data_IF_675563416991
#
_entry.id   IF_675563416991
#
_cell.length_a   1.000
_cell.length_b   1.000
_cell.length_c   1.000
_cell.angle_alpha   90.00
_cell.angle_beta   90.00
_cell.angle_gamma   90.00
#
_symmetry.space_group_name_H-M   'P 1'
#
loop_
_entity.id
_entity.type
_entity.pdbx_description
1 polymer ?
#
# COMPACT_ATOMS: atom_id res chain seq x y z
N UNK A 1 -2.73 -11.01 -27.56
CA UNK A 1 -1.80 -11.67 -26.39
C UNK A 1 -2.60 -13.29 -26.31
N UNK A 2 -1.56 -14.41 -26.60
CA UNK A 2 -1.59 -15.54 -25.83
C UNK A 2 -1.18 -16.15 -25.15
N UNK A 3 -2.13 -17.24 -24.45
CA UNK A 3 -2.11 -17.92 -23.20
C UNK A 3 -0.71 -18.47 -23.13
N UNK A 4 0.03 -18.53 -23.68
CA UNK A 4 1.89 -19.10 -23.86
C UNK A 4 2.59 -17.82 -23.67
N UNK A 5 2.13 -16.39 -23.70
CA UNK A 5 3.07 -15.23 -23.51
C UNK A 5 2.78 -15.07 -21.96
N UNK A 6 1.65 -14.96 -21.75
CA UNK A 6 1.54 -15.10 -19.84
C UNK A 6 1.96 -16.23 -19.13
N UNK A 7 2.15 -17.54 -20.05
CA UNK A 7 2.50 -18.62 -19.51
C UNK A 7 3.88 -18.21 -18.79
N UNK A 8 4.85 -17.55 -19.81
CA UNK A 8 6.42 -17.42 -19.57
C UNK A 8 6.45 -16.44 -18.54
N UNK A 9 5.53 -15.59 -18.62
CA UNK A 9 5.69 -14.36 -17.22
C UNK A 9 5.74 -14.94 -15.80
N UNK A 10 5.08 -16.14 -16.00
CA UNK A 10 5.13 -16.74 -14.37
C UNK A 10 6.43 -17.14 -13.90
N UNK A 11 6.65 -16.71 -12.62
CA UNK A 11 7.93 -16.76 -11.84
C UNK A 11 8.64 -18.17 -11.57
N UNK A 12 7.90 -18.96 -11.78
CA UNK A 12 8.16 -20.31 -12.07
C UNK A 12 8.98 -21.06 -12.89
N UNK A 13 8.89 -20.00 -14.43
CA UNK A 13 9.12 -20.57 -15.05
C UNK A 13 10.41 -19.92 -15.77
N UNK A 14 11.08 -18.34 -15.52
CA UNK A 14 11.36 -17.34 -15.47
C UNK A 14 12.34 -17.58 -14.70
N UNK A 15 12.58 -17.75 -13.47
CA UNK A 15 13.44 -17.45 -12.07
C UNK A 15 14.24 -18.88 -12.57
N UNK A 16 14.50 -19.76 -13.14
CA UNK A 16 15.64 -20.94 -13.01
C UNK A 16 16.22 -20.47 -14.22
N UNK A 17 16.04 -19.56 -15.12
CA UNK A 17 16.86 -19.08 -16.09
C UNK A 17 17.58 -17.90 -15.98
N UNK A 18 17.19 -17.41 -15.24
CA UNK A 18 17.85 -15.78 -14.63
C UNK A 18 18.09 -15.84 -13.22
N UNK A 19 18.29 -17.37 -12.76
CA UNK A 19 18.58 -17.00 -11.04
C UNK A 19 19.96 -16.49 -10.61
N UNK A 20 20.74 -15.85 -11.28
CA UNK A 20 22.52 -15.40 -11.21
C UNK A 20 22.25 -14.19 -11.50
N UNK A 21 21.30 -13.75 -11.86
CA UNK A 21 20.99 -12.08 -12.56
C UNK A 21 19.13 -11.62 -11.38
N UNK A 22 19.08 -12.57 -10.75
CA UNK A 22 17.98 -12.08 -10.04
C UNK A 22 17.98 -12.24 -8.71
N UNK A 23 16.89 -11.62 -7.75
CA UNK A 23 16.96 -11.20 -6.53
C UNK A 23 16.81 -13.11 -5.94
N UNK A 24 17.49 -13.63 -5.23
CA UNK A 24 17.50 -14.89 -4.58
C UNK A 24 16.17 -14.88 -4.01
N UNK A 25 15.37 -15.85 -4.42
CA UNK A 25 13.94 -16.59 -4.29
C UNK A 25 14.23 -18.38 -4.17
N UNK A 26 13.26 -18.62 -3.44
CA UNK A 26 12.58 -20.05 -3.12
C UNK A 26 10.78 -19.94 -3.68
N UNK A 27 10.58 -21.02 -4.35
CA UNK A 27 9.26 -21.04 -5.00
C UNK A 27 8.74 -22.34 -4.51
N UNK A 28 7.44 -22.46 -3.83
CA UNK A 28 7.18 -23.63 -3.72
C UNK A 28 5.55 -23.80 -4.32
N UNK A 29 5.30 -24.62 -4.84
CA UNK A 29 3.93 -25.17 -5.55
C UNK A 29 2.70 -24.96 -3.98
N UNK A 30 1.56 -24.16 -4.36
CA UNK A 30 0.68 -24.47 -3.40
C UNK A 30 -0.54 -25.18 -3.46
N UNK A 31 -0.82 -25.58 -2.30
CA UNK A 31 -1.75 -26.62 -2.33
C UNK A 31 -3.27 -26.16 -2.61
N UNK A 32 -4.07 -26.90 -3.36
CA UNK A 32 -5.38 -26.29 -3.47
C UNK A 32 -6.20 -25.96 -2.63
N UNK A 33 -6.03 -26.80 -1.76
CA UNK A 33 -6.90 -25.98 -0.58
C UNK A 33 -6.34 -24.84 0.12
N UNK A 34 -5.00 -24.58 -0.06
CA UNK A 34 -4.91 -22.65 0.53
C UNK A 34 -5.50 -21.94 -0.55
N UNK A 35 -5.34 -22.55 -2.16
CA UNK A 35 -5.67 -21.93 -3.33
C UNK A 35 -7.12 -21.68 -2.65
N UNK A 36 -7.93 -22.47 -2.53
CA UNK A 36 -9.39 -22.36 -2.42
C UNK A 36 -9.88 -21.49 -1.16
N UNK A 37 -8.97 -21.31 -0.12
CA UNK A 37 -9.07 -20.40 1.36
C UNK A 37 -8.64 -19.45 1.18
N UNK A 38 -7.83 -18.79 -0.38
CA UNK A 38 -7.75 -17.97 -0.83
C UNK A 38 -8.95 -16.99 -1.31
N UNK A 39 -9.53 -17.90 -1.99
CA UNK A 39 -10.94 -17.33 -2.94
C UNK A 39 -12.25 -17.76 -1.74
N UNK A 40 -12.09 -17.70 -0.75
CA UNK A 40 -13.37 -17.70 0.35
C UNK A 40 -13.72 -16.16 0.44
N UNK A 41 -14.71 -16.05 0.05
CA UNK A 41 -15.16 -14.41 0.53
C UNK A 41 -16.70 -14.93 1.27
N UNK A 42 -17.17 -16.03 1.03
CA UNK A 42 -18.80 -16.59 2.08
C UNK A 42 -18.28 -16.33 3.33
N UNK A 43 -17.15 -16.95 4.07
CA UNK A 43 -16.83 -16.88 5.30
C UNK A 43 -16.24 -15.52 6.07
N UNK A 44 -16.01 -15.62 7.52
CA UNK A 44 -15.57 -14.29 7.98
C UNK A 44 -13.98 -14.67 8.02
N UNK A 45 -13.36 -13.30 7.88
CA UNK A 45 -11.91 -13.70 7.21
C UNK A 45 -11.23 -14.11 8.65
N UNK A 46 -10.45 -15.09 8.45
CA UNK A 46 -10.23 -16.16 9.32
C UNK A 46 -8.69 -17.00 8.74
N UNK A 47 -7.62 -15.88 10.22
CA UNK A 47 -5.93 -16.38 9.44
C UNK A 47 -5.81 -18.10 9.91
N UNK A 48 -4.98 -18.98 9.23
CA UNK A 48 -5.06 -19.93 9.45
C UNK A 48 -4.32 -20.32 10.85
N UNK A 49 -4.32 -21.45 11.73
CA UNK A 49 -4.27 -21.98 12.99
C UNK A 49 -2.50 -21.89 12.45
N UNK A 50 -1.54 -21.55 13.13
CA UNK A 50 -0.08 -21.30 12.69
C UNK A 50 0.49 -22.90 13.89
N UNK A 51 0.94 -23.97 12.89
CA UNK A 51 1.55 -24.60 13.88
C UNK A 51 2.98 -24.34 14.84
N UNK A 52 3.22 -22.61 14.89
CA UNK A 52 4.49 -22.29 16.11
C UNK A 52 3.61 -21.31 16.78
N UNK A 53 2.53 -21.02 16.89
CA UNK A 53 1.41 -20.22 17.31
C UNK A 53 1.79 -18.87 17.20
N UNK A 54 2.55 -18.84 16.15
CA UNK A 54 2.57 -17.27 15.11
C UNK A 54 1.65 -16.85 14.75
N UNK A 55 1.27 -15.10 15.42
CA UNK A 55 0.17 -14.37 15.07
C UNK A 55 0.96 -13.29 14.00
N UNK A 56 -0.08 -13.10 13.09
CA UNK A 56 0.17 -11.82 12.07
C UNK A 56 -0.01 -10.83 13.17
N UNK A 57 -0.90 -10.93 14.10
CA UNK A 57 -0.92 -9.35 14.77
C UNK A 57 -0.19 -9.56 15.87
N UNK A 58 0.12 -8.62 16.76
CA UNK A 58 0.47 -8.27 17.77
C UNK A 58 0.23 -9.24 19.01
N UNK A 59 0.20 -9.94 19.90
CA UNK A 59 -0.78 -9.65 20.94
C UNK A 59 -1.07 -8.88 21.57
N UNK A 60 -2.69 -8.94 21.35
CA UNK A 60 -3.36 -7.45 22.61
C UNK A 60 -2.28 -8.09 24.23
N UNK A 61 -2.21 -7.42 24.36
CA UNK A 61 -1.62 -7.39 26.21
C UNK A 61 -2.69 -7.61 26.83
N UNK A 62 -3.73 -8.79 27.35
CA UNK A 62 -4.57 -8.91 28.13
C UNK A 62 -3.98 -8.00 29.69
N UNK A 63 -4.93 -7.29 29.84
CA UNK A 63 -4.93 -6.14 31.21
C UNK A 63 -6.14 -7.01 31.99
N UNK A 64 -6.08 -7.55 32.41
CA UNK A 64 -7.48 -8.04 33.59
C UNK A 64 -7.84 -7.20 34.59
N UNK A 65 -7.73 -5.63 34.05
CA UNK A 65 -8.23 -5.13 35.16
C UNK A 65 -9.64 -4.16 34.37
N UNK A 66 -9.87 -4.95 32.41
CA UNK A 66 -11.22 -3.88 32.05
C UNK A 66 -11.85 -5.04 31.58
N UNK A 67 -12.02 -5.47 32.43
CA UNK A 67 -13.20 -6.83 31.96
C UNK A 67 -14.66 -6.82 32.75
N UNK A 68 -14.57 -5.75 33.64
CA UNK A 68 -15.86 -5.01 34.37
C UNK A 68 -16.96 -4.17 33.41
N UNK A 69 -16.43 -3.36 32.48
CA UNK A 69 -16.80 -2.73 31.44
C UNK A 69 -17.57 -3.08 30.42
N UNK A 70 -17.55 -3.99 29.77
CA UNK A 70 -17.93 -4.09 28.51
C UNK A 70 -19.12 -5.72 29.00
N UNK A 71 -19.75 -6.06 29.81
CA UNK A 71 -20.77 -6.89 29.65
C UNK A 71 -21.64 -6.44 29.25
N UNK A 72 -22.18 -6.65 27.67
CA UNK A 72 -23.10 -6.27 27.12
C UNK A 72 -24.15 -7.65 27.57
N UNK A 73 -25.01 -7.55 28.41
CA UNK A 73 -25.76 -9.01 28.70
C UNK A 73 -26.60 -9.22 27.18
N UNK A 74 -25.85 -9.81 26.31
CA UNK A 74 -26.35 -10.98 25.39
C UNK A 74 -27.83 -11.88 25.84
N UNK A 75 -29.37 -11.04 25.14
CA UNK A 75 -30.58 -12.08 25.70
C UNK A 75 -30.28 -13.17 25.64
N UNK A 76 -30.75 -14.18 25.88
CA UNK A 76 -30.79 -15.69 25.19
C UNK A 76 -31.86 -15.79 23.81
N UNK A 77 -31.55 -16.27 22.74
CA UNK A 77 -32.46 -16.68 21.59
C UNK A 77 -31.72 -16.37 20.41
N UNK A 78 -30.79 -17.53 19.61
CA UNK A 78 -31.32 -17.98 18.64
C UNK A 78 -30.11 -19.24 18.08
N UNK A 79 -30.66 -19.97 17.87
CA UNK A 79 -29.40 -21.39 17.58
C UNK A 79 -28.40 -20.77 16.57
N UNK A 80 -27.14 -20.08 16.86
CA UNK A 80 -26.07 -19.69 16.29
C UNK A 80 -25.01 -21.05 15.73
N UNK A 81 -25.06 -21.32 14.50
CA UNK A 81 -24.23 -22.19 13.82
C UNK A 81 -22.95 -21.81 14.79
N UNK A 82 -22.61 -23.12 14.93
CA UNK A 82 -20.89 -23.22 15.47
C UNK A 82 -19.86 -22.45 14.34
N UNK A 83 -18.92 -21.30 14.90
CA UNK A 83 -18.19 -20.58 13.82
C UNK A 83 -17.52 -21.81 13.31
N UNK A 84 -16.86 -21.91 11.67
CA UNK A 84 -16.31 -22.90 11.28
C UNK A 84 -14.73 -22.87 11.72
N UNK A 85 -14.34 -23.74 12.01
CA UNK A 85 -13.00 -24.00 12.85
C UNK A 85 -11.80 -23.38 11.40
N UNK A 86 -11.16 -22.38 12.17
CA UNK A 86 -9.71 -21.74 11.72
C UNK A 86 -9.28 -22.78 10.52
N UNK A 87 -8.62 -22.37 9.39
CA UNK A 87 -8.04 -23.84 8.22
C UNK A 87 -6.22 -23.75 8.80
N UNK A 88 -6.56 -24.95 8.45
CA UNK A 88 -4.89 -24.78 8.86
C UNK A 88 -3.66 -25.59 7.26
N UNK A 89 -2.50 -25.23 7.54
CA UNK A 89 -1.47 -25.97 6.68
C UNK A 89 -0.25 -26.25 6.96
N UNK A 90 -0.56 -27.49 7.82
CA UNK A 90 1.12 -27.67 8.77
C UNK A 90 2.20 -27.89 7.40
N UNK A 91 1.87 -28.65 6.52
CA UNK A 91 3.27 -28.95 5.27
C UNK A 91 3.20 -27.62 5.02
N UNK A 92 3.00 -26.62 4.44
CA UNK A 92 2.87 -25.51 3.46
C UNK A 92 4.20 -24.40 4.51
N UNK A 93 3.23 -24.45 6.05
CA UNK A 93 3.62 -23.79 6.86
C UNK A 93 5.46 -24.03 7.07
N UNK A 94 5.48 -25.32 7.48
CA UNK A 94 6.87 -26.04 7.91
C UNK A 94 8.09 -25.77 6.79
N UNK A 95 7.28 -25.99 5.20
CA UNK A 95 8.01 -25.38 4.00
C UNK A 95 8.52 -24.05 4.07
N UNK A 96 7.51 -23.24 4.01
CA UNK A 96 7.59 -21.53 4.10
C UNK A 96 8.50 -21.12 5.37
N UNK A 97 8.39 -21.85 6.41
CA UNK A 97 9.31 -21.56 7.62
C UNK A 97 10.46 -21.58 7.33
N UNK A 98 11.21 -22.78 7.30
CA UNK A 98 12.36 -23.21 6.46
C UNK A 98 13.05 -22.50 5.43
N UNK A 99 12.08 -21.65 4.57
CA UNK A 99 12.58 -20.73 3.44
C UNK A 99 12.96 -19.58 3.74
N UNK A 100 12.31 -18.88 4.83
CA UNK A 100 12.00 -17.84 5.59
C UNK A 100 13.69 -17.94 6.13
N UNK A 101 13.86 -18.52 6.90
CA UNK A 101 15.38 -19.19 7.74
C UNK A 101 16.62 -18.73 6.64
N UNK A 102 16.27 -19.50 5.20
CA UNK A 102 16.94 -19.66 4.37
C UNK A 102 17.60 -18.29 3.70
N UNK A 103 16.20 -17.48 3.95
CA UNK A 103 16.55 -16.04 2.91
C UNK A 103 16.94 -14.97 4.25
N UNK A 104 17.26 -15.72 5.38
CA UNK A 104 17.47 -14.73 6.00
C UNK A 104 16.47 -14.00 6.74
N UNK A 105 15.32 -14.53 7.40
CA UNK A 105 14.31 -13.98 8.12
C UNK A 105 13.55 -13.38 8.13
N UNK A 106 13.63 -12.47 6.56
CA UNK A 106 12.52 -11.83 6.10
C UNK A 106 12.39 -11.46 4.39
N UNK A 107 11.22 -12.01 3.55
CA UNK A 107 10.81 -12.11 2.66
C UNK A 107 10.12 -11.17 2.48
N UNK A 108 9.96 -10.94 0.73
CA UNK A 108 8.69 -10.58 0.29
C UNK A 108 7.86 -11.60 -0.97
N UNK A 109 6.75 -11.90 0.00
CA UNK A 109 6.22 -12.95 -1.09
C UNK A 109 4.78 -12.07 -2.31
N UNK A 110 4.94 -13.38 -3.48
CA UNK A 110 4.42 -13.17 -4.67
C UNK A 110 4.05 -14.49 -5.17
N UNK A 111 2.79 -14.30 -5.65
CA UNK A 111 2.25 -15.06 -6.30
C UNK A 111 3.18 -15.73 -8.18
N UNK A 112 2.50 -16.60 -9.06
CA UNK A 112 2.98 -16.42 -10.45
C UNK A 112 3.47 -15.34 -10.91
N UNK A 113 2.47 -14.39 -10.92
CA UNK A 113 2.69 -12.92 -11.46
C UNK A 113 3.00 -11.81 -10.65
N UNK A 114 1.55 -11.51 -9.69
CA UNK A 114 1.43 -10.78 -9.31
C UNK A 114 1.82 -10.60 -7.50
N UNK A 115 2.69 -9.36 -7.41
CA UNK A 115 3.05 -9.21 -5.63
C UNK A 115 1.49 -8.86 -4.95
N UNK A 116 1.02 -8.86 -3.79
CA UNK A 116 -0.22 -8.18 -3.06
C UNK A 116 0.64 -6.73 -2.86
N UNK A 117 0.71 -5.98 -3.44
CA UNK A 117 0.90 -4.80 -3.55
C UNK A 117 -0.23 -3.66 -2.90
N UNK A 118 -1.01 -3.90 -3.22
CA UNK A 118 -2.60 -3.13 -2.70
C UNK A 118 -2.91 -3.49 -1.32
N UNK A 119 -2.31 -4.61 -1.00
CA UNK A 119 -2.91 -5.42 0.48
C UNK A 119 -1.96 -5.25 1.61
N UNK A 120 -0.55 -3.62 1.17
CA UNK A 120 0.33 -3.81 2.44
C UNK A 120 -0.13 -2.84 3.64
N UNK A 121 -1.64 -2.06 3.71
CA UNK A 121 -2.31 -1.75 4.38
C UNK A 121 -2.65 -2.60 5.17
N UNK A 122 -2.91 -3.97 5.28
CA UNK A 122 -2.72 -4.52 6.33
C UNK A 122 -2.24 -5.22 7.28
N UNK A 123 -0.78 -5.00 6.55
CA UNK A 123 0.10 -5.15 7.13
C UNK A 123 0.30 -4.70 8.89
N UNK A 124 0.81 -5.06 9.50
CA UNK A 124 1.48 -4.25 11.11
C UNK A 124 2.71 -3.56 10.64
N UNK A 125 3.54 -3.63 9.30
CA UNK A 125 4.40 -2.75 8.86
C UNK A 125 4.16 -1.49 7.75
N UNK A 126 3.08 -1.67 7.39
CA UNK A 126 2.60 -0.61 6.44
C UNK A 126 3.32 -1.44 5.13
N UNK A 127 3.83 -2.22 5.45
CA UNK A 127 4.88 -2.94 3.45
C UNK A 127 4.70 -4.22 3.46
N UNK A 128 5.79 -4.56 2.64
CA UNK A 128 4.92 -6.34 1.89
C UNK A 128 6.17 -7.25 2.80
N UNK A 129 6.80 -6.72 3.58
CA UNK A 129 7.55 -7.84 4.34
C UNK A 129 6.51 -8.34 5.31
N UNK A 130 7.20 -9.90 5.35
CA UNK A 130 6.83 -10.56 6.34
C UNK A 130 8.20 -12.05 6.27
N UNK A 131 7.93 -12.36 7.53
CA UNK A 131 8.36 -13.39 8.63
C UNK A 131 8.01 -14.41 8.93
N UNK A 132 6.81 -14.84 9.04
CA UNK A 132 5.75 -15.33 9.13
C UNK A 132 4.65 -16.07 8.18
N UNK A 133 4.22 -17.44 8.27
CA UNK A 133 3.31 -17.63 7.10
C UNK A 133 2.21 -17.11 7.63
N UNK A 134 1.64 -16.57 8.96
CA UNK A 134 0.58 -16.64 8.99
C UNK A 134 0.21 -14.10 8.60
N UNK A 135 1.21 -14.20 8.29
CA UNK A 135 1.56 -12.60 7.73
C UNK A 135 1.25 -12.59 6.00
N UNK A 136 2.11 -14.16 5.72
CA UNK A 136 1.39 -13.69 4.15
C UNK A 136 -0.09 -14.22 3.60
N UNK A 137 -0.23 -14.94 4.73
CA UNK A 137 -1.82 -15.81 4.39
C UNK A 137 -2.96 -14.59 4.70
N UNK A 138 -2.41 -13.52 5.59
CA UNK A 138 -2.88 -11.93 5.78
C UNK A 138 -3.06 -11.33 4.54
N UNK A 139 -2.07 -10.98 3.89
CA UNK A 139 -1.85 -10.18 2.88
C UNK A 139 -2.42 -10.98 1.62
N UNK A 140 -2.19 -12.35 1.45
CA UNK A 140 -2.65 -12.78 0.52
C UNK A 140 -4.32 -12.82 0.03
N UNK A 141 -4.75 -12.87 1.42
CA UNK A 141 -6.73 -13.42 1.53
C UNK A 141 -7.00 -11.54 1.42
N UNK A 142 -5.75 -10.29 1.14
CA UNK A 142 -6.66 -8.94 1.29
C UNK A 142 -6.61 -8.43 -0.43
N UNK A 143 -5.64 -9.16 -0.97
CA UNK A 143 -5.64 -8.56 -2.29
C UNK A 143 -5.96 -9.11 -3.13
N UNK A 144 -6.78 -7.97 -4.14
CA UNK A 144 -7.56 -7.96 -5.18
C UNK A 144 -6.51 -8.20 -6.53
N UNK A 145 -4.95 -8.00 -6.54
CA UNK A 145 -4.18 -8.30 -7.40
C UNK A 145 -3.62 -9.77 -7.79
N UNK A 146 -3.99 -10.40 -6.48
CA UNK A 146 -3.86 -12.17 -5.94
C UNK A 146 -4.83 -12.61 -6.88
N UNK A 147 -6.23 -12.35 -6.20
CA UNK A 147 -7.36 -12.99 -6.60
C UNK A 147 -7.45 -13.03 -8.19
N UNK A 148 -7.18 -11.50 -9.18
CA UNK A 148 -7.04 -11.37 -10.29
C UNK A 148 -6.13 -12.52 -11.11
N UNK A 149 -4.72 -13.01 -10.45
CA UNK A 149 -3.85 -14.48 -10.58
C UNK A 149 -4.80 -15.32 -10.61
N UNK A 150 -5.53 -15.31 -9.43
CA UNK A 150 -6.03 -17.18 -9.26
C UNK A 150 -7.21 -17.41 -9.99
N UNK A 151 -7.88 -16.64 -10.75
CA UNK A 151 -9.08 -16.26 -11.37
C UNK A 151 -9.00 -15.81 -12.87
N UNK A 152 -8.49 -14.80 -12.68
CA UNK A 152 -8.89 -14.05 -14.60
C UNK A 152 -7.93 -13.50 -15.25
N UNK A 153 -6.52 -14.73 -14.28
CA UNK A 153 -4.98 -14.72 -15.55
C UNK A 153 -4.94 -14.51 -17.21
N UNK A 154 -6.01 -15.56 -17.49
CA UNK A 154 -6.13 -15.52 -19.08
C UNK A 154 -6.98 -14.74 -19.35
N UNK A 155 -7.88 -13.71 -19.34
CA UNK A 155 -8.54 -13.21 -19.62
C UNK A 155 -8.66 -12.40 -20.84
N UNK A 156 -7.10 -11.94 -20.43
CA UNK A 156 -6.98 -10.92 -21.87
C UNK A 156 -6.50 -11.93 -23.21
N UNK A 157 -6.30 -12.97 -22.56
CA UNK A 157 -5.84 -13.99 -23.97
C UNK A 157 -6.83 -14.14 -25.34
N UNK A 158 -6.22 -13.86 -26.61
CA UNK A 158 -7.27 -14.24 -27.40
C UNK A 158 -7.81 -15.92 -27.80
N UNK A 159 -6.58 -16.87 -27.40
CA UNK A 159 -6.79 -18.17 -27.77
C UNK A 159 -7.28 -19.03 -26.08
N UNK A 160 -7.71 -18.15 -25.60
CA UNK A 160 -8.48 -18.86 -24.10
C UNK A 160 -9.29 -19.85 -24.25
N UNK A 161 -9.07 -21.00 -23.70
CA UNK A 161 -9.61 -22.17 -23.36
C UNK A 161 -10.52 -22.22 -21.90
N UNK A 162 -9.42 -22.23 -20.86
CA UNK A 162 -9.79 -21.87 -19.77
C UNK A 162 -9.30 -20.37 -18.69
N UNK A 163 -9.62 -20.07 -17.65
CA UNK A 163 -9.55 -18.51 -17.27
C UNK A 163 -7.82 -18.35 -16.26
N UNK A 164 -8.02 -19.43 -15.88
CA UNK A 164 -6.64 -19.32 -15.29
C UNK A 164 -5.69 -21.20 -15.39
N UNK A 165 -4.08 -21.72 -14.88
CA UNK A 165 -3.27 -22.44 -14.70
C UNK A 165 -3.99 -22.87 -13.93
N UNK A 166 -3.81 -24.26 -14.10
CA UNK A 166 -4.38 -24.89 -13.01
C UNK A 166 -3.11 -25.75 -11.25
N UNK A 167 -2.44 -24.65 -11.62
CA UNK A 167 -1.15 -24.64 -10.28
C UNK A 167 -0.51 -23.14 -10.32
N UNK A 168 -0.89 -23.31 -8.91
CA UNK A 168 -0.41 -21.51 -8.31
C UNK A 168 1.25 -21.89 -7.34
N UNK A 169 1.81 -20.76 -7.76
CA UNK A 169 3.29 -21.27 -6.89
C UNK A 169 3.28 -19.58 -6.37
N UNK A 170 4.39 -19.79 -4.59
CA UNK A 170 4.64 -18.66 -3.75
C UNK A 170 5.50 -18.55 -4.25
N UNK A 171 6.21 -17.71 -4.67
CA UNK A 171 7.47 -17.09 -4.59
C UNK A 171 7.64 -16.35 -3.27
N UNK A 172 9.25 -16.80 -2.36
CA UNK A 172 9.60 -16.03 -1.15
C UNK A 172 10.88 -15.91 -1.95
N UNK A 173 10.67 -14.36 -2.03
CA UNK A 173 12.13 -13.54 -2.30
C UNK A 173 13.00 -13.21 -1.01
N UNK A 174 14.22 -13.32 -1.17
CA UNK A 174 14.94 -12.24 0.13
C UNK A 174 14.74 -11.22 0.44
N UNK A 175 13.83 -10.52 1.55
CA UNK A 175 13.99 -9.07 1.63
C UNK A 175 15.08 -7.99 2.40
N UNK A 176 15.17 -6.91 1.15
CA UNK A 176 16.48 -5.95 1.65
C UNK A 176 16.00 -5.14 2.19
N UNK A 177 16.32 -4.70 3.53
CA UNK A 177 16.13 -3.05 4.48
C UNK A 177 16.53 -1.82 3.19
N UNK A 178 17.57 -2.27 2.29
CA UNK A 178 18.17 -0.95 1.61
C UNK A 178 17.75 -0.97 0.12
N UNK A 179 16.22 -1.70 0.13
CA UNK A 179 15.86 -1.34 -1.23
C UNK A 179 15.05 -0.16 -1.60
N UNK A 180 15.50 0.59 -2.25
CA UNK A 180 15.21 1.91 -2.98
C UNK A 180 14.16 1.77 -3.66
N UNK A 181 12.60 2.05 -3.75
CA UNK A 181 11.75 2.30 -5.04
C UNK A 181 12.14 3.13 -5.71
N UNK A 182 12.78 4.20 -6.31
CA UNK A 182 13.76 4.87 -6.93
C UNK A 182 14.74 4.54 -8.07
N UNK A 183 15.41 3.27 -7.62
CA UNK A 183 16.30 2.64 -8.35
C UNK A 183 15.68 1.64 -9.32
N UNK A 184 14.11 1.24 -8.69
CA UNK A 184 13.07 0.38 -9.92
C UNK A 184 12.96 1.14 -11.29
N UNK A 185 12.71 0.04 -12.23
CA UNK A 185 12.60 0.61 -13.56
C UNK A 185 12.15 -0.72 -14.24
N UNK A 186 10.79 -0.38 -15.42
CA UNK A 186 10.22 -1.10 -15.91
C UNK A 186 11.16 -0.49 -17.31
N UNK A 187 11.58 -2.03 -18.17
CA UNK A 187 11.97 -2.14 -19.28
C UNK A 187 10.83 -2.66 -20.53
N UNK A 188 10.61 -1.89 -21.77
CA UNK A 188 9.83 -2.49 -22.41
C UNK A 188 10.61 -2.92 -24.34
N UNK A 189 10.64 -3.99 -24.04
CA UNK A 189 11.12 -5.44 -25.27
C UNK A 189 10.06 -5.45 -26.15
N UNK A 190 10.30 -5.13 -27.61
CA UNK A 190 9.37 -5.42 -28.83
C UNK A 190 10.18 -5.62 -30.06
N UNK A 191 9.87 -7.07 -30.78
CA UNK A 191 10.44 -7.57 -31.59
C UNK A 191 12.12 -7.60 -31.22
N UNK A 192 12.56 -7.82 -29.70
CA UNK A 192 13.34 -8.61 -28.99
C UNK A 192 14.73 -7.47 -29.26
N UNK A 193 14.09 -6.04 -29.19
CA UNK A 193 14.55 -4.43 -29.20
C UNK A 193 14.37 -3.90 -27.87
N UNK A 194 15.06 -3.28 -27.20
CA UNK A 194 14.58 -2.55 -26.29
C UNK A 194 14.28 -1.11 -26.79
N UNK A 195 12.56 -0.89 -25.98
CA UNK A 195 12.40 0.02 -26.90
C UNK A 195 12.43 1.41 -25.77
N UNK A 196 12.01 0.92 -24.37
CA UNK A 196 11.75 2.61 -23.62
C UNK A 196 11.95 1.66 -22.28
N UNK A 197 12.73 2.70 -21.52
CA UNK A 197 12.62 2.17 -19.96
C UNK A 197 11.84 3.78 -19.32
N UNK A 198 10.89 2.90 -18.04
CA UNK A 198 10.48 3.55 -17.51
C UNK A 198 11.14 3.62 -15.74
N UNK A 199 11.05 4.85 -15.05
CA UNK A 199 10.74 4.52 -13.55
C UNK A 199 9.74 3.93 -13.18
N UNK A 200 9.55 3.18 -12.09
CA UNK A 200 8.72 1.86 -12.10
C UNK A 200 7.46 2.89 -10.92
N UNK A 201 8.29 3.53 -9.67
CA UNK A 201 7.81 4.65 -8.96
C UNK A 201 7.50 6.08 -9.64
N UNK A 202 6.13 6.14 -9.84
CA UNK A 202 5.99 7.29 -10.73
C UNK A 202 5.03 8.30 -9.71
N UNK A 203 5.06 8.14 -8.39
CA UNK A 203 4.16 9.15 -7.73
C UNK A 203 5.33 9.88 -7.06
N UNK A 204 6.67 9.94 -7.09
CA UNK A 204 7.81 10.39 -5.90
C UNK A 204 9.09 10.71 -7.04
N UNK A 205 9.28 12.32 -6.67
CA UNK A 205 10.42 12.77 -7.58
C UNK A 205 11.90 12.50 -6.44
N UNK A 206 12.19 12.20 -7.53
CA UNK A 206 13.92 12.01 -6.94
C UNK A 206 14.60 12.91 -7.54
N UNK A 207 15.21 14.04 -6.87
CA UNK A 207 16.49 14.60 -7.87
C UNK A 207 17.93 13.78 -8.04
N UNK A 208 18.26 13.00 -7.33
CA UNK A 208 19.05 12.37 -7.31
C UNK A 208 19.46 10.98 -8.91
N UNK A 209 17.91 11.17 -9.34
CA UNK A 209 17.75 10.26 -9.99
C UNK A 209 18.29 11.11 -11.34
N UNK A 210 18.00 12.14 -11.59
CA UNK A 210 18.27 13.05 -12.50
C UNK A 210 20.05 13.29 -13.30
N UNK A 211 20.50 13.04 -11.82
CA UNK A 211 22.01 13.09 -12.14
C UNK A 211 22.81 12.14 -12.63
N UNK A 212 21.90 10.71 -12.11
CA UNK A 212 22.45 9.56 -12.34
C UNK A 212 21.52 8.32 -13.90
N UNK A 213 20.81 9.47 -14.41
CA UNK A 213 20.01 9.08 -15.72
C UNK A 213 20.29 8.81 -17.10
N UNK A 214 21.82 9.04 -17.31
CA UNK A 214 22.82 8.40 -18.54
C UNK A 214 23.24 7.19 -17.65
N UNK A 215 24.00 7.20 -16.36
CA UNK A 215 24.52 6.04 -16.03
C UNK A 215 23.16 4.68 -15.72
N UNK A 216 22.33 5.39 -15.42
CA UNK A 216 21.61 3.91 -15.05
C UNK A 216 20.96 3.66 -16.44
N UNK A 217 20.89 4.34 -17.80
CA UNK A 217 20.33 4.03 -19.17
C UNK A 217 21.66 3.02 -19.33
N UNK A 218 22.76 3.48 -19.42
CA UNK A 218 23.95 2.28 -19.82
C UNK A 218 23.74 1.20 -19.13
N UNK A 219 23.79 1.13 -17.90
CA UNK A 219 23.64 -0.03 -17.33
C UNK A 219 22.40 -1.15 -17.39
N UNK A 220 21.91 -0.17 -17.76
CA UNK A 220 19.96 -1.71 -18.23
C UNK A 220 20.27 -1.76 -19.69
N UNK A 221 21.01 -0.82 -20.58
CA UNK A 221 21.17 -1.15 -21.96
C UNK A 221 22.26 -2.69 -22.15
N UNK A 222 23.11 -2.49 -21.50
CA UNK A 222 23.95 -3.43 -21.34
C UNK A 222 23.45 -4.69 -20.64
N UNK A 223 22.78 -4.94 -19.61
CA UNK A 223 22.48 -5.88 -18.95
C UNK A 223 21.30 -6.40 -19.64
N UNK A 224 20.81 -5.87 -20.75
CA UNK A 224 19.67 -6.37 -21.29
C UNK A 224 20.49 -6.83 -22.82
N UNK A 225 21.27 -6.38 -23.06
CA UNK A 225 21.80 -7.32 -24.08
C UNK A 225 22.53 -8.33 -23.89
N UNK A 226 23.43 -8.07 -22.52
CA UNK A 226 24.40 -9.43 -22.01
C UNK A 226 23.23 -10.47 -21.55
N UNK A 227 22.05 -9.96 -20.46
CA UNK A 227 21.39 -11.19 -19.53
C UNK A 227 20.28 -11.60 -20.18
N UNK A 228 19.61 -10.40 -20.85
CA UNK A 228 17.98 -10.72 -21.50
C UNK A 228 17.94 -11.17 -22.95
N UNK A 229 18.05 -10.35 -23.07
CA UNK A 229 17.98 -10.62 -25.45
C UNK A 229 18.38 -11.89 -25.49
N UNK A 230 17.16 -12.34 -26.13
CA UNK A 230 17.68 -13.80 -27.00
C UNK A 230 17.28 -14.97 -25.77
N UNK A 231 17.48 -14.41 -24.54
CA UNK A 231 16.89 -15.59 -23.29
C UNK A 231 15.64 -15.64 -23.23
N UNK A 232 14.92 -14.90 -23.30
CA UNK A 232 13.08 -14.60 -22.69
C UNK A 232 12.65 -15.31 -24.06
N UNK A 233 11.94 -16.14 -24.11
CA UNK A 233 11.48 -16.83 -25.48
C UNK A 233 10.40 -15.94 -25.65
N UNK A 234 9.96 -15.03 -25.29
CA UNK A 234 9.02 -14.38 -26.39
C UNK A 234 9.45 -12.93 -27.14
N UNK A 235 9.50 -12.33 -27.77
CA UNK A 235 9.17 -11.13 -28.95
C UNK A 235 9.67 -9.92 -28.11
N UNK A 236 7.99 -9.89 -27.58
CA UNK A 236 7.22 -8.75 -27.14
C UNK A 236 7.41 -8.75 -25.57
N UNK A 237 7.43 -7.93 -25.09
CA UNK A 237 7.42 -8.54 -23.09
C UNK A 237 7.95 -7.23 -22.51
N UNK A 238 7.80 -6.98 -21.11
CA UNK A 238 8.14 -5.65 -20.53
C UNK A 238 8.89 -6.62 -19.53
N UNK A 239 10.14 -6.28 -19.08
CA UNK A 239 10.75 -6.92 -17.59
C UNK A 239 11.38 -5.47 -16.73
N UNK A 240 10.96 -6.38 -15.50
CA UNK A 240 11.48 -4.97 -14.09
C UNK A 240 13.12 -5.22 -13.49
N UNK A 241 13.38 -4.30 -13.39
CA UNK A 241 14.99 -4.17 -13.03
C UNK A 241 14.89 -3.38 -11.60
N UNK A 242 16.39 -3.85 -11.14
CA UNK A 242 16.10 -2.77 -9.79
C UNK A 242 18.15 -2.61 -9.53
N UNK A 243 18.86 -1.02 -9.88
CA UNK A 243 19.75 -1.12 -10.23
C UNK A 243 20.63 -0.52 -8.47
N UNK A 244 21.33 -1.27 -8.53
CA UNK A 244 22.11 -1.23 -7.11
C UNK A 244 23.35 0.14 -6.50
N UNK A 245 23.45 0.23 -5.82
CA UNK A 245 24.26 1.36 -5.62
C UNK A 245 25.65 1.27 -6.01
N UNK A 246 26.13 0.04 -6.28
CA UNK A 246 27.56 -0.65 -6.69
C UNK A 246 27.36 -1.14 -8.07
N UNK A 247 25.84 -0.36 -9.29
CA UNK A 247 26.11 -0.39 -10.48
C UNK A 247 25.60 -1.49 -10.90
N UNK A 248 25.39 -3.03 -9.81
CA UNK A 248 24.83 -4.20 -10.73
C UNK A 248 23.16 -3.83 -10.91
N UNK A 249 22.93 -4.83 -11.77
CA UNK A 249 21.51 -4.58 -12.39
C UNK A 249 20.80 -5.81 -11.75
N UNK A 250 19.88 -5.87 -11.38
CA UNK A 250 18.95 -7.07 -10.82
C UNK A 250 17.88 -7.39 -11.49
N UNK A 251 17.61 -8.30 -11.90
CA UNK A 251 16.18 -8.73 -12.72
C UNK A 251 15.03 -9.07 -11.44
N UNK A 252 13.81 -8.38 -11.79
CA UNK A 252 12.76 -8.17 -10.70
C UNK A 252 11.39 -9.13 -11.05
N UNK A 253 11.31 -8.75 -12.93
CA UNK A 253 10.03 -9.24 -12.91
C UNK A 253 10.17 -9.74 -14.67
N UNK A 254 9.37 -10.63 -15.07
CA UNK A 254 8.63 -10.41 -16.50
C UNK A 254 6.99 -10.04 -16.77
N UNK A 255 6.59 -9.22 -17.30
CA UNK A 255 5.26 -9.39 -17.78
C UNK A 255 4.64 -8.77 -19.16
N UNK A 256 4.04 -9.20 -19.27
CA UNK A 256 3.69 -9.63 -21.31
C UNK A 256 3.26 -8.12 -21.44
N UNK A 257 3.02 -7.83 -22.32
CA UNK A 257 3.36 -6.77 -23.69
C UNK A 257 1.95 -6.82 -23.82
N UNK A 258 1.47 -5.27 -23.06
CA UNK A 258 -0.15 -5.20 -22.65
C UNK A 258 -0.78 -5.27 -21.58
N UNK A 259 -1.89 -5.74 -21.75
CA UNK A 259 -3.03 -6.37 -20.92
C UNK A 259 -2.81 -5.60 -19.42
N UNK A 260 -2.64 -6.20 -18.59
CA UNK A 260 -2.76 -5.59 -17.13
C UNK A 260 -1.57 -4.77 -16.60
N UNK A 261 -0.45 -5.32 -17.64
CA UNK A 261 0.99 -4.74 -17.50
C UNK A 261 0.91 -3.03 -17.70
N UNK A 262 0.99 -2.20 -16.80
CA UNK A 262 0.88 -0.52 -16.55
C UNK A 262 2.13 -0.43 -17.41
N UNK A 263 1.62 0.67 -18.24
CA UNK A 263 3.11 1.38 -19.22
C UNK A 263 3.55 2.91 -18.37
N UNK A 264 3.38 2.71 -17.30
CA UNK A 264 3.98 4.21 -16.60
C UNK A 264 3.96 5.37 -16.72
N UNK A 265 5.25 5.73 -17.33
CA UNK A 265 5.33 7.08 -17.89
C UNK A 265 5.28 6.78 -19.59
N UNK A 266 5.18 5.48 -20.06
CA UNK A 266 4.48 5.55 -21.81
C UNK A 266 3.11 5.46 -21.60
N UNK A 267 2.82 5.59 -22.72
CA UNK A 267 1.24 4.98 -23.55
C UNK A 267 1.56 3.65 -24.54
N UNK A 268 0.62 2.63 -24.28
CA UNK A 268 0.50 1.47 -25.40
C UNK A 268 0.87 1.80 -26.79
N UNK A 269 0.01 3.39 -27.07
CA UNK A 269 -0.10 3.75 -28.40
C UNK A 269 1.50 3.56 -28.93
N UNK A 270 1.87 4.75 -28.18
CA UNK A 270 3.76 4.94 -28.50
C UNK A 270 4.35 4.35 -28.67
N UNK A 271 4.73 3.22 -27.57
CA UNK A 271 5.17 1.86 -27.66
C UNK A 271 4.70 1.09 -28.61
N UNK A 272 3.64 0.89 -29.18
CA UNK A 272 3.37 0.27 -30.42
C UNK A 272 3.92 0.92 -31.74
N UNK A 273 3.61 2.37 -31.47
CA UNK A 273 4.63 3.22 -33.05
C UNK A 273 5.79 3.59 -33.13
N UNK A 274 6.22 2.81 -32.00
CA UNK A 274 7.85 2.97 -31.99
C UNK A 274 9.03 2.43 -32.91
N UNK A 275 9.65 2.62 -34.10
CA UNK A 275 10.80 2.08 -34.77
C UNK A 275 11.43 1.24 -34.33
N UNK A 276 11.28 0.04 -34.84
CA UNK A 276 12.30 -0.55 -34.09
C UNK A 276 13.81 -0.68 -34.59
N UNK A 277 13.43 0.42 -35.68
CA UNK A 277 15.31 0.72 -36.25
C UNK A 277 16.05 2.13 -36.08
N UNK A 278 16.73 1.77 -35.34
CA UNK A 278 17.87 2.91 -35.23
C UNK A 278 17.84 3.95 -33.51
N UNK A 279 17.26 3.64 -33.04
CA UNK A 279 16.73 5.04 -31.89
C UNK A 279 17.27 4.88 -30.96
N UNK A 280 18.13 5.18 -30.04
CA UNK A 280 18.68 5.50 -28.70
C UNK A 280 17.16 5.01 -27.87
N UNK A 281 17.27 3.91 -26.93
CA UNK A 281 15.91 3.79 -26.00
C UNK A 281 16.13 4.81 -25.18
N UNK A 282 14.45 5.06 -25.99
CA UNK A 282 13.89 6.25 -24.07
C UNK A 282 14.15 5.89 -23.02
N UNK A 283 14.25 7.04 -22.10
CA UNK A 283 14.27 6.41 -20.83
C UNK A 283 13.72 8.13 -20.68
N UNK A 284 12.99 7.84 -19.85
CA UNK A 284 11.35 8.19 -18.65
C UNK A 284 11.66 8.26 -17.28
N UNK A 285 11.92 9.15 -16.76
CA UNK A 285 12.12 9.74 -15.12
C UNK A 285 10.96 10.56 -14.81
N UNK A 286 10.95 10.78 -13.61
CA UNK A 286 10.02 11.90 -13.43
C UNK A 286 11.42 13.07 -13.11
N UNK A 287 11.09 14.21 -13.80
CA UNK A 287 11.84 15.53 -14.00
C UNK A 287 11.83 16.91 -13.41
N UNK A 288 10.48 16.56 -12.41
CA UNK A 288 9.83 17.87 -11.62
C UNK A 288 8.72 16.56 -10.60
N UNK A 289 8.81 17.99 -9.40
CA UNK A 289 7.49 17.26 -8.55
C UNK A 289 6.19 17.61 -9.01
N UNK A 290 5.37 16.55 -8.83
CA UNK A 290 4.30 16.59 -9.71
C UNK A 290 3.18 16.62 -8.49
N UNK A 291 2.08 17.63 -8.15
CA UNK A 291 0.85 17.64 -7.00
C UNK A 291 -0.19 16.56 -7.29
N UNK A 292 -0.10 15.74 -8.32
CA UNK A 292 -0.87 14.37 -8.30
C UNK A 292 -1.01 13.57 -9.33
N UNK A 293 -0.26 12.38 -8.99
CA UNK A 293 -0.36 11.21 -9.70
C UNK A 293 -1.38 9.77 -9.12
N UNK A 294 -2.15 9.28 -10.01
CA UNK A 294 -2.53 8.20 -9.88
C UNK A 294 -1.53 6.87 -9.66
N UNK A 295 -1.30 6.85 -8.51
CA UNK A 295 -0.62 5.40 -7.53
C UNK A 295 -1.22 4.46 -7.60
N UNK A 296 -0.61 3.32 -7.45
CA UNK A 296 -0.84 1.96 -7.18
C UNK A 296 -1.32 1.95 -5.77
N UNK A 297 -0.90 3.10 -4.99
CA UNK A 297 -1.54 3.01 -3.39
C UNK A 297 -2.73 4.12 -3.87
N UNK A 298 -3.73 3.84 -2.99
CA UNK A 298 -4.55 5.06 -2.54
C UNK A 298 -4.01 6.61 -2.97
N UNK A 299 -4.44 7.23 -4.04
CA UNK A 299 -3.73 8.31 -4.29
C UNK A 299 -4.42 9.49 -3.68
N UNK A 300 -4.14 10.03 -2.23
CA UNK A 300 -4.53 10.93 -1.81
C UNK A 300 -3.57 11.97 -2.56
N UNK A 301 -4.36 12.84 -2.80
CA UNK A 301 -3.49 14.53 -3.50
C UNK A 301 -2.39 15.02 -2.55
N UNK A 302 -1.03 15.37 -3.63
CA UNK A 302 -0.28 15.61 -2.47
C UNK A 302 -0.59 17.36 -1.72
N UNK A 303 -1.24 18.03 -1.78
CA UNK A 303 -1.96 19.08 -1.29
C UNK A 303 -2.29 18.83 0.02
N UNK A 304 -2.79 17.84 0.30
CA UNK A 304 -3.38 16.81 1.50
C UNK A 304 -2.71 16.17 2.28
N UNK A 305 -1.39 16.25 2.22
CA UNK A 305 -0.26 15.47 3.02
C UNK A 305 0.96 16.64 2.86
N UNK A 306 1.27 17.92 2.38
CA UNK A 306 1.95 18.67 2.34
C UNK A 306 1.55 19.90 3.12
N UNK A 307 2.67 19.83 4.20
CA UNK A 307 2.35 20.80 5.15
C UNK A 307 3.66 21.76 5.50
N UNK A 308 4.51 22.05 4.51
CA UNK A 308 5.65 22.31 4.26
C UNK A 308 5.61 23.61 4.07
N UNK A 309 6.11 25.13 4.42
CA UNK A 309 5.83 26.65 4.46
C UNK A 309 5.45 27.07 3.03
N UNK A 310 4.58 27.54 2.49
CA UNK A 310 3.85 27.78 1.73
C UNK A 310 2.69 26.91 0.88
N UNK A 311 2.77 25.94 1.31
CA UNK A 311 1.49 24.53 1.19
C UNK A 311 0.10 25.11 1.51
N UNK A 312 -0.79 24.43 0.82
CA UNK A 312 -2.15 24.83 1.13
C UNK A 312 -2.93 24.76 2.49
N UNK A 313 -2.18 23.79 3.10
CA UNK A 313 -2.46 23.80 4.47
C UNK A 313 -1.99 25.05 5.37
N UNK A 314 -0.83 25.18 5.39
CA UNK A 314 0.12 26.17 5.82
C UNK A 314 -0.83 27.84 5.48
N UNK A 315 -1.67 28.05 4.00
CA UNK A 315 -1.97 28.81 3.62
C UNK A 315 -2.96 29.53 4.60
N UNK A 316 -4.09 27.74 4.63
CA UNK A 316 -5.12 27.68 5.50
C UNK A 316 -4.99 28.17 7.02
N UNK A 317 -4.01 27.21 7.38
CA UNK A 317 -3.63 27.23 9.14
C UNK A 317 -3.42 29.34 9.16
N UNK A 318 -2.61 29.47 8.26
CA UNK A 318 -2.25 31.13 8.43
C UNK A 318 -3.52 32.27 8.09
N UNK A 319 -4.00 31.88 7.42
CA UNK A 319 -6.00 32.32 6.89
C UNK A 319 -7.01 32.00 8.41
N UNK A 320 -7.01 31.58 9.08
CA UNK A 320 -7.32 30.86 10.18
C UNK A 320 -6.85 31.63 11.55
N UNK A 321 -5.84 31.60 11.76
CA UNK A 321 -4.94 32.37 12.63
C UNK A 321 -5.27 33.48 12.88
N UNK A 322 -4.60 34.33 11.79
CA UNK A 322 -5.41 35.85 10.86
C UNK A 322 -6.63 36.47 11.51
N UNK A 323 -7.76 34.90 11.14
CA UNK A 323 -9.66 35.22 11.37
C UNK A 323 -10.08 35.14 12.81
N UNK A 324 -9.18 34.35 13.29
CA UNK A 324 -9.03 34.15 14.91
C UNK A 324 -8.67 35.44 15.42
N UNK A 325 -7.66 35.95 15.26
CA UNK A 325 -6.88 37.28 15.86
C UNK A 325 -7.82 38.46 15.40
N UNK A 326 -8.51 38.68 14.23
CA UNK A 326 -9.35 39.67 13.99
C UNK A 326 -10.77 39.56 14.81
N UNK A 327 -11.24 38.59 15.14
CA UNK A 327 -12.29 38.52 16.07
C UNK A 327 -11.99 38.27 17.52
N UNK A 328 -10.79 37.95 17.74
CA UNK A 328 -10.14 38.49 19.16
C UNK A 328 -10.50 39.86 19.30
N UNK A 329 -9.75 40.56 18.29
CA UNK A 329 -9.77 42.39 18.46
C UNK A 329 -10.80 42.93 18.42
N UNK A 330 -11.83 42.49 17.28
CA UNK A 330 -13.14 43.00 17.48
C UNK A 330 -13.79 42.92 18.80
N UNK A 331 -13.99 42.17 19.55
CA UNK A 331 -14.35 41.56 20.79
C UNK A 331 -13.51 42.85 21.97
N UNK A 332 -12.44 43.15 21.76
CA UNK A 332 -12.15 44.34 22.61
C UNK A 332 -12.70 45.96 22.36
N UNK A 333 -13.14 46.22 21.01
CA UNK A 333 -13.13 47.65 20.67
C UNK A 333 -15.02 47.85 20.68
N UNK A 334 -15.55 47.21 21.70
CA UNK A 334 -17.23 47.21 21.52
C UNK A 334 -17.97 47.26 23.11
N UNK A 335 -17.40 48.13 23.81
CA UNK A 335 -18.27 48.82 25.17
C UNK A 335 -18.74 50.41 24.53
N UNK A 336 -19.94 50.28 24.07
CA UNK A 336 -21.02 51.28 24.90
C UNK A 336 -21.94 51.64 23.39
N UNK A 337 -22.82 51.09 22.48
CA UNK A 337 -24.29 51.56 22.90
C UNK A 337 -25.10 50.97 22.45
N UNK A 338 -26.38 50.53 23.33
CA UNK A 338 -27.72 50.18 23.28
C UNK A 338 -28.14 49.21 21.85
N UNK A 339 -28.47 48.00 22.72
CA UNK A 339 -29.18 46.98 22.49
C UNK A 339 -30.49 47.59 21.32
N UNK A 340 -30.71 47.08 19.58
CA UNK A 340 -31.39 46.55 19.19
C UNK A 340 -30.93 46.53 17.51
N UNK A 341 -30.64 45.24 17.34
CA UNK A 341 -30.50 45.17 15.69
C UNK A 341 -29.75 44.63 14.63
N UNK A 342 -29.08 43.27 15.38
CA UNK A 342 -28.19 42.91 14.54
C UNK A 342 -28.93 41.25 14.08
N UNK A 343 -28.86 41.16 12.23
CA UNK A 343 -29.76 40.55 11.79
C UNK A 343 -29.32 39.37 11.91
N UNK A 344 -30.09 37.90 12.19
CA UNK A 344 -29.71 36.71 12.69
C UNK A 344 -29.80 35.97 11.19
N UNK A 345 -29.53 36.22 9.58
CA UNK A 345 -28.83 35.65 8.66
C UNK A 345 -27.31 35.38 8.25
N UNK A 346 -26.55 35.91 9.06
CA UNK A 346 -25.40 36.31 8.65
C UNK A 346 -24.23 35.03 9.34
N UNK A 347 -24.58 34.77 10.83
CA UNK A 347 -24.36 33.81 11.40
C UNK A 347 -24.76 32.78 11.01
N UNK A 348 -25.87 32.14 10.39
CA UNK A 348 -26.11 30.45 9.56
C UNK A 348 -25.63 30.09 8.74
N UNK A 349 -24.72 31.04 7.75
CA UNK A 349 -24.01 30.96 6.09
C UNK A 349 -22.77 30.13 6.65
N UNK A 350 -21.68 30.86 7.72
CA UNK A 350 -20.96 30.43 8.04
C UNK A 350 -20.44 28.91 9.51
N UNK A 351 -21.66 29.24 10.06
CA UNK A 351 -22.32 27.82 10.99
C UNK A 351 -22.16 26.63 10.01
N UNK A 352 -23.28 27.02 9.16
CA UNK A 352 -23.31 25.91 7.84
C UNK A 352 -22.15 25.11 7.25
N UNK A 353 -21.18 26.27 6.50
CA UNK A 353 -19.98 25.67 6.17
C UNK A 353 -19.00 25.30 6.90
N UNK A 354 -19.16 25.52 8.14
CA UNK A 354 -18.31 25.14 9.43
C UNK A 354 -18.83 23.34 9.62
N UNK A 355 -19.93 23.75 9.62
CA UNK A 355 -20.70 22.38 9.81
C UNK A 355 -20.42 21.59 8.89
N UNK A 356 -20.84 21.73 7.45
CA UNK A 356 -20.67 21.01 6.23
C UNK A 356 -19.06 20.74 6.34
N UNK A 357 -17.97 21.51 6.64
CA UNK A 357 -16.83 20.82 6.12
C UNK A 357 -16.44 19.67 7.68
N UNK A 358 -17.39 19.87 8.68
CA UNK A 358 -17.09 18.78 9.88
C UNK A 358 -17.73 17.64 9.88
N UNK A 359 -19.27 17.66 9.27
CA UNK A 359 -19.91 16.62 8.42
C UNK A 359 -18.71 15.62 7.41
N UNK A 360 -18.28 16.73 6.49
CA UNK A 360 -17.95 15.85 5.41
C UNK A 360 -16.17 15.19 6.04
N UNK A 361 -15.69 16.11 6.74
CA UNK A 361 -14.18 15.27 7.71
C UNK A 361 -14.70 14.61 8.53
N UNK A 362 -16.01 14.04 9.55
CA UNK A 362 -16.61 13.42 10.22
C UNK A 362 -17.00 11.87 9.35
N UNK A 363 -17.28 12.01 8.03
CA UNK A 363 -18.15 11.38 7.17
C UNK A 363 -16.50 10.65 6.39
N UNK A 364 -15.26 11.64 6.42
CA UNK A 364 -13.82 10.91 5.99
C UNK A 364 -12.89 10.10 6.91
N UNK A 365 -13.44 10.57 8.24
CA UNK A 365 -12.81 9.82 9.28
C UNK A 365 -13.42 8.78 9.79
N UNK A 366 -15.13 8.60 9.54
CA UNK A 366 -15.44 7.16 9.92
C UNK A 366 -15.35 6.04 8.55
N UNK A 367 -14.53 6.29 7.33
CA UNK A 367 -14.06 5.32 6.37
C UNK A 367 -12.86 5.08 6.31
N UNK A 368 -12.18 5.45 7.13
CA UNK A 368 -10.24 5.32 7.17
C UNK A 368 -10.02 5.03 9.18
N UNK A 369 -9.29 3.77 9.04
CA UNK A 369 -9.08 3.23 10.39
C UNK A 369 -8.01 4.77 10.92
N UNK A 370 -8.36 5.00 12.40
CA UNK A 370 -7.19 6.11 12.97
C UNK A 370 -6.03 6.07 12.96
N UNK A 371 -5.65 6.89 12.19
CA UNK A 371 -3.57 6.87 12.10
C UNK A 371 -3.53 7.72 13.41
N UNK A 372 -2.52 7.56 14.09
CA UNK A 372 -1.88 8.26 15.43
C UNK A 372 -1.90 9.85 14.56
N UNK A 373 -1.35 10.03 13.51
CA UNK A 373 -1.78 11.23 12.86
C UNK A 373 -3.16 12.42 12.95
N UNK A 374 -3.84 11.27 12.24
CA UNK A 374 -5.28 12.08 12.77
C UNK A 374 -5.66 12.45 14.31
N UNK A 375 -5.17 11.48 15.09
CA UNK A 375 -5.80 12.00 16.67
C UNK A 375 -4.85 13.10 16.88
N UNK A 376 -3.34 13.39 16.32
CA UNK A 376 -2.59 14.49 16.65
C UNK A 376 -2.90 15.99 16.36
N UNK A 377 -3.76 15.73 14.64
CA UNK A 377 -4.26 17.21 14.51
C UNK A 377 -5.82 17.06 14.75
N UNK A 378 -6.33 15.92 15.61
CA UNK A 378 -7.85 16.38 16.33
C UNK A 378 -7.07 17.41 17.68
N UNK A 379 -6.17 16.68 18.12
CA UNK A 379 -5.66 16.99 19.46
C UNK A 379 -4.86 18.69 19.14
N UNK A 380 -4.61 19.20 18.32
CA UNK A 380 -3.93 20.49 17.64
C UNK A 380 -4.83 21.34 17.58
N UNK A 381 -6.20 20.63 16.85
CA UNK A 381 -7.21 21.74 17.02
C UNK A 381 -8.11 21.99 18.12
N UNK A 382 -7.75 20.89 18.55
CA UNK A 382 -8.60 21.05 20.33
C UNK A 382 -7.43 22.30 21.16
N UNK A 383 -6.52 22.11 21.25
CA UNK A 383 -5.90 23.32 21.87
C UNK A 383 -6.13 24.64 21.30
N UNK A 384 -6.44 24.27 20.23
CA UNK A 384 -6.84 25.93 19.42
C UNK A 384 -8.24 26.76 19.44
N UNK A 385 -9.43 25.83 20.00
CA UNK A 385 -10.57 26.32 19.95
C UNK A 385 -11.10 26.08 21.09
N UNK A 386 -10.63 26.46 21.99
CA UNK A 386 -11.53 25.70 23.91
C UNK A 386 -12.75 26.17 24.17
N UNK A 387 -13.62 26.91 23.79
CA UNK A 387 -14.97 27.61 23.38
C UNK A 387 -16.13 27.32 22.93
N UNK A 388 -16.01 26.06 22.33
CA UNK A 388 -17.01 25.38 21.58
C UNK A 388 -17.93 23.86 22.18
N UNK A 389 -18.94 24.76 23.10
CA UNK A 389 -19.35 23.37 23.90
C UNK A 389 -19.98 22.30 23.33
N UNK A 390 -20.20 22.20 21.88
CA UNK A 390 -20.56 21.03 21.19
C UNK A 390 -19.54 20.48 20.35
N UNK A 391 -17.88 20.86 20.31
CA UNK A 391 -17.07 20.46 19.79
C UNK A 391 -16.49 19.58 21.31
N UNK A 392 -16.75 20.16 22.28
CA UNK A 392 -15.99 19.40 23.36
C UNK A 392 -17.15 18.34 23.70
N UNK A 393 -18.71 17.70 23.18
CA UNK A 393 -19.11 16.57 23.32
C UNK A 393 -18.54 16.00 22.07
N UNK A 394 -18.39 16.35 20.96
CA UNK A 394 -17.43 15.67 20.06
C UNK A 394 -16.99 15.01 20.20
N UNK A 395 -15.00 15.60 20.68
CA UNK A 395 -14.38 15.79 21.18
C UNK A 395 -14.60 14.85 22.68
N UNK A 396 -15.55 14.36 23.54
CA UNK A 396 -15.74 13.56 24.26
C UNK A 396 -16.57 12.69 24.01
N UNK A 397 -16.17 12.63 22.62
CA UNK A 397 -17.00 10.98 21.97
C UNK A 397 -15.91 10.97 21.10
N UNK A 398 -15.15 11.33 20.77
CA UNK A 398 -14.09 11.31 20.24
C UNK A 398 -12.89 10.37 21.00
N UNK A 399 -12.45 10.91 22.04
CA UNK A 399 -12.16 10.87 23.07
C UNK A 399 -12.53 9.90 24.27
N UNK A 400 -13.28 9.33 24.05
CA UNK A 400 -14.21 8.77 24.67
C UNK A 400 -13.88 6.90 23.78
N UNK A 401 -13.90 7.37 22.42
CA UNK A 401 -13.34 6.06 21.66
C UNK A 401 -12.04 6.20 21.72
N UNK A 402 -11.36 7.39 21.86
CA UNK A 402 -9.71 7.62 22.50
C UNK A 402 -9.06 7.12 24.11
N UNK A 403 -9.96 7.39 24.92
CA UNK A 403 -9.53 7.09 26.55
C UNK A 403 -9.43 5.66 26.25
N UNK A 404 -10.36 5.05 26.02
CA UNK A 404 -10.24 3.10 25.70
C UNK A 404 -8.77 3.04 25.27
N UNK A 405 -8.07 3.35 24.16
CA UNK A 405 -6.91 3.75 23.82
C UNK A 405 -5.80 4.56 24.39
N UNK A 406 -5.92 5.41 25.34
CA UNK A 406 -4.81 6.44 26.16
C UNK A 406 -4.73 6.07 27.28
N UNK A 407 -6.02 5.32 28.24
CA UNK A 407 -5.37 4.52 29.02
C UNK A 407 -4.46 3.38 28.98
N UNK A 408 -4.23 2.91 28.02
CA UNK A 408 -3.16 1.76 27.85
C UNK A 408 -2.18 2.44 27.17
N UNK A 409 -1.62 4.00 27.21
CA UNK A 409 -0.93 4.24 26.71
C UNK A 409 0.30 5.46 28.30
N UNK A 410 -0.97 5.49 28.78
CA UNK A 410 -0.26 5.84 30.20
C UNK A 410 0.15 5.38 31.43
N UNK A 411 -0.50 4.20 31.29
CA UNK A 411 -0.49 2.97 32.39
C UNK A 411 1.07 2.35 31.35
N UNK A 412 1.77 2.39 30.28
CA UNK A 412 3.15 2.18 30.00
C UNK A 412 4.06 2.97 30.52
N UNK A 413 3.64 3.91 30.53
CA UNK A 413 4.43 5.31 30.78
C UNK A 413 4.68 5.11 32.38
N UNK A 414 4.52 4.72 33.08
CA UNK A 414 4.22 4.86 34.45
C UNK A 414 5.66 3.85 34.99
N UNK A 415 6.02 2.99 34.32
CA UNK A 415 7.01 1.91 35.05
C UNK A 415 8.74 2.20 34.89
N UNK A 416 9.15 3.40 34.15
CA UNK A 416 10.69 3.20 33.50
C UNK A 416 11.18 4.48 34.70
N UNK A 417 10.27 4.56 35.57
CA UNK A 417 10.80 4.93 36.99
C UNK A 417 11.12 3.91 38.11
N UNK A 418 11.63 2.85 38.11
CA UNK A 418 12.42 2.36 39.06
C UNK A 418 13.36 1.34 38.89
N UNK A 419 14.54 1.40 38.25
CA UNK A 419 16.05 1.48 38.32
C UNK A 419 16.73 1.62 37.63
#
# INVERSE_FOLDING_TARGET
MKVEEINRCQIQEWYPKFKSVSIKTIIHELPESFVQYLLQDDEPFLLPLSISNDDAFPNRIHNPLDEEDCQVSEGSGDEAEQPSPPPSFPDLELKIKKSIETLGGAIFPKLNWSAPKDSAWISTTGNLRCSSFSEIALLFRASDSLVHDLCHAYDSCSDKSISRPPTFFLALRKWYQSFRPEMEFRCFVRCQVLVGISQREVTGFYPALLERKNDIKALIEEFFVDNVRLQFESENYTFDVYVTNDGRVKLLDFNPWGAFTLPLLFSWEELEGTSVVGDSVEFRILESQCTVRPGLKTAVPFDYLDTSPGSGWDQFLRSADEELQRQTSSSEAGDCFSMRGLDLRQLKLGGLALSLCLKSFALGCLLVPFSCEALLLLFKFAVHFPKLPQFMLWLRLALGFSCILWQDVVNRAGEERFY
#
